data_IF_844183561899
#
_entry.id   IF_844183561899
#
_cell.length_a   1.000
_cell.length_b   1.000
_cell.length_c   1.000
_cell.angle_alpha   90.00
_cell.angle_beta   90.00
_cell.angle_gamma   90.00
#
_symmetry.space_group_name_H-M   'P 1'
#
loop_
_entity.id
_entity.type
_entity.pdbx_description
1 polymer ?
#
# COMPACT_ATOMS: atom_id res chain seq x y z
N UNK A 1 -17.53 -14.16 17.91
CA UNK A 1 -17.48 -15.35 18.38
C UNK A 1 -18.71 -15.53 19.81
N UNK A 2 -18.30 -14.54 20.71
CA UNK A 2 -19.28 -14.32 21.83
C UNK A 2 -21.14 -13.88 21.29
N UNK A 3 -21.56 -13.18 20.61
CA UNK A 3 -22.45 -13.11 20.34
C UNK A 3 -22.95 -14.24 19.18
N UNK A 4 -22.79 -15.10 18.81
CA UNK A 4 -22.82 -16.33 18.14
C UNK A 4 -23.53 -16.04 16.46
N UNK A 5 -23.12 -15.33 16.42
CA UNK A 5 -23.42 -14.56 14.62
C UNK A 5 -22.31 -15.67 13.66
N UNK A 6 -23.32 -15.92 12.95
CA UNK A 6 -23.41 -17.65 11.31
C UNK A 6 -21.82 -16.82 10.55
N UNK A 7 -22.24 -15.25 10.74
CA UNK A 7 -21.00 -15.08 9.96
C UNK A 7 -19.52 -14.92 10.78
N UNK A 8 -19.39 -14.83 12.06
CA UNK A 8 -18.03 -14.63 12.73
C UNK A 8 -16.74 -15.24 12.39
N UNK A 9 -16.69 -16.52 11.70
CA UNK A 9 -16.29 -17.36 11.18
C UNK A 9 -16.31 -17.37 9.09
N UNK A 10 -16.93 -16.29 8.86
CA UNK A 10 -16.96 -16.12 7.44
C UNK A 10 -15.97 -15.46 6.97
N UNK A 11 -15.01 -16.33 5.82
CA UNK A 11 -14.48 -15.55 5.00
C UNK A 11 -14.65 -14.83 4.13
N UNK A 12 -13.81 -13.86 4.54
CA UNK A 12 -14.26 -12.44 3.50
C UNK A 12 -14.17 -12.78 1.95
N UNK A 13 -15.02 -12.40 1.37
CA UNK A 13 -14.76 -12.37 -0.12
C UNK A 13 -13.87 -11.47 -0.54
N UNK A 14 -12.96 -11.80 -1.61
CA UNK A 14 -12.20 -11.39 -1.79
C UNK A 14 -11.81 -10.87 -3.43
N UNK A 15 -13.34 -10.62 -3.83
CA UNK A 15 -13.49 -10.56 -5.44
C UNK A 15 -14.82 -9.39 -5.38
N UNK A 16 -14.70 -8.41 -6.33
CA UNK A 16 -15.84 -7.58 -6.40
C UNK A 16 -17.13 -7.99 -7.56
N UNK A 17 -17.91 -8.40 -6.48
CA UNK A 17 -19.04 -9.16 -7.37
C UNK A 17 -19.99 -8.89 -8.19
N UNK A 18 -19.53 -7.75 -8.52
CA UNK A 18 -20.12 -6.82 -9.79
C UNK A 18 -19.58 -6.52 -10.92
N UNK A 19 -18.35 -7.59 -11.04
CA UNK A 19 -17.49 -7.40 -12.02
C UNK A 19 -17.77 -8.46 -12.96
N UNK A 20 -18.49 -9.70 -12.08
CA UNK A 20 -18.39 -11.27 -12.38
C UNK A 20 -17.28 -11.39 -12.93
N UNK A 21 -17.23 -12.92 -13.50
CA UNK A 21 -15.48 -13.68 -13.51
C UNK A 21 -15.30 -13.13 -14.93
N UNK A 22 -14.59 -11.96 -14.98
CA UNK A 22 -14.17 -11.64 -16.26
C UNK A 22 -12.28 -11.18 -16.05
N UNK A 23 -11.80 -11.39 -16.55
CA UNK A 23 -9.90 -11.09 -16.34
C UNK A 23 -9.92 -9.37 -15.87
N UNK A 24 -9.59 -9.26 -14.53
CA UNK A 24 -9.57 -7.88 -14.32
C UNK A 24 -8.87 -6.60 -15.45
N UNK A 25 -7.84 -7.01 -15.91
CA UNK A 25 -7.02 -6.86 -16.42
C UNK A 25 -7.72 -5.89 -17.97
N UNK A 26 -8.63 -6.93 -18.23
CA UNK A 26 -9.44 -6.59 -19.41
C UNK A 26 -10.52 -5.35 -19.07
N UNK A 27 -11.18 -5.60 -17.71
CA UNK A 27 -12.12 -5.15 -17.14
C UNK A 27 -11.38 -3.58 -17.04
N UNK A 28 -9.98 -3.53 -16.16
CA UNK A 28 -9.85 -1.90 -16.41
C UNK A 28 -9.32 -1.21 -17.44
N UNK A 29 -8.98 -2.26 -18.41
CA UNK A 29 -8.52 -1.59 -19.91
C UNK A 29 -9.36 -0.57 -20.25
N UNK A 30 -11.09 -0.76 -20.02
CA UNK A 30 -12.26 0.25 -20.29
C UNK A 30 -11.99 1.72 -19.72
N UNK A 31 -11.43 1.50 -18.62
CA UNK A 31 -11.68 2.84 -18.03
C UNK A 31 -10.26 3.14 -17.59
N UNK A 32 -9.19 2.66 -17.81
CA UNK A 32 -7.94 3.15 -17.62
C UNK A 32 -7.02 3.58 -18.62
N UNK A 33 -6.41 4.68 -18.40
CA UNK A 33 -5.89 4.58 -19.91
C UNK A 33 -4.21 4.05 -19.88
N UNK A 34 -4.47 3.16 -20.95
CA UNK A 34 -3.16 2.37 -21.42
C UNK A 34 -2.03 3.22 -21.38
N UNK A 35 -1.34 3.44 -20.93
CA UNK A 35 -0.11 4.23 -21.24
C UNK A 35 1.30 3.36 -20.41
N UNK A 36 1.66 2.57 -21.51
CA UNK A 36 3.17 1.82 -21.28
C UNK A 36 4.20 2.88 -21.29
N UNK A 37 5.45 2.55 -19.89
CA UNK A 37 6.59 3.43 -20.09
C UNK A 37 7.47 2.45 -18.91
N UNK A 38 8.50 2.95 -19.05
CA UNK A 38 10.22 2.41 -18.68
C UNK A 38 9.73 1.56 -17.25
N UNK A 39 10.47 0.82 -17.14
CA UNK A 39 10.25 0.34 -15.36
C UNK A 39 11.83 0.49 -14.78
N UNK A 40 12.30 1.43 -14.37
CA UNK A 40 13.63 1.89 -14.07
C UNK A 40 14.06 1.42 -12.44
N UNK A 41 15.08 1.16 -11.81
CA UNK A 41 15.73 1.22 -10.79
C UNK A 41 15.76 2.11 -10.01
N UNK A 42 16.11 2.50 -8.77
CA UNK A 42 16.57 3.80 -8.31
C UNK A 42 18.09 4.46 -8.78
N UNK A 43 18.73 3.62 -9.61
CA UNK A 43 19.99 3.90 -10.17
C UNK A 43 19.68 4.62 -11.71
N UNK A 44 18.39 4.25 -11.84
CA UNK A 44 17.62 5.13 -13.49
C UNK A 44 18.24 3.72 -14.50
N UNK A 45 18.43 2.35 -14.03
CA UNK A 45 18.51 1.70 -15.21
C UNK A 45 17.45 0.90 -15.62
N UNK A 46 16.58 0.98 -16.96
CA UNK A 46 15.76 0.71 -17.63
C UNK A 46 16.22 -0.75 -17.06
N UNK A 47 14.75 -1.58 -16.70
CA UNK A 47 14.77 -2.91 -16.94
C UNK A 47 14.07 -3.72 -16.99
N UNK A 48 12.74 -3.01 -17.77
CA UNK A 48 11.60 -3.73 -18.53
C UNK A 48 10.31 -2.32 -19.11
N UNK A 49 9.38 -2.78 -18.84
CA UNK A 49 8.26 -1.97 -19.67
C UNK A 49 6.73 -2.53 -18.86
N UNK A 50 6.27 -1.18 -18.49
CA UNK A 50 5.36 -1.36 -17.88
C UNK A 50 4.02 -1.26 -18.45
N UNK A 51 2.78 -1.62 -18.69
CA UNK A 51 1.67 -1.77 -19.38
C UNK A 51 0.34 -0.27 -18.93
N UNK A 52 1.38 0.53 -17.82
CA UNK A 52 -0.43 1.53 -17.67
C UNK A 52 0.36 1.42 -16.21
N UNK A 53 1.10 2.75 -15.58
CA UNK A 53 1.05 2.86 -14.01
C UNK A 53 -0.42 2.56 -12.97
N UNK A 54 -1.15 2.61 -13.40
CA UNK A 54 -2.77 2.24 -12.80
C UNK A 54 -2.84 1.15 -12.67
N UNK A 55 -1.92 0.15 -13.14
CA UNK A 55 -2.34 -1.67 -12.88
C UNK A 55 -1.27 -2.00 -12.10
N UNK A 56 -0.27 -1.03 -11.32
CA UNK A 56 0.58 -1.23 -10.18
C UNK A 56 -0.05 -0.48 -8.83
N UNK A 57 0.34 -1.21 -8.00
CA UNK A 57 0.37 -1.18 -6.00
C UNK A 57 1.89 -1.13 -5.68
N UNK A 58 2.26 -0.41 -4.85
CA UNK A 58 3.33 -0.49 -4.20
C UNK A 58 3.79 -1.73 -3.32
N UNK A 59 4.58 -2.52 -3.19
CA UNK A 59 5.10 -3.79 -2.91
C UNK A 59 4.35 -4.39 -3.89
N UNK A 60 4.36 -4.67 -4.95
CA UNK A 60 3.66 -5.18 -5.44
C UNK A 60 4.38 -6.37 -6.35
N UNK A 61 4.70 -7.55 -5.83
CA UNK A 61 5.61 -8.43 -6.82
C UNK A 61 5.10 -9.48 -7.72
N UNK A 62 3.87 -9.80 -7.98
CA UNK A 62 3.20 -10.84 -9.01
C UNK A 62 2.99 -9.91 -10.04
N UNK A 63 3.15 -10.34 -10.91
CA UNK A 63 2.88 -9.64 -12.48
C UNK A 63 3.38 -8.46 -13.03
N UNK A 64 4.42 -8.68 -12.37
CA UNK A 64 5.46 -7.31 -12.96
C UNK A 64 5.66 -7.68 -14.22
N UNK A 65 6.05 -8.64 -14.86
CA UNK A 65 6.76 -9.23 -15.89
C UNK A 65 7.93 -9.32 -15.84
N UNK A 66 8.99 -9.02 -15.17
CA UNK A 66 10.05 -8.93 -15.00
C UNK A 66 10.82 -10.63 -14.10
N UNK A 67 11.88 -11.20 -14.88
CA UNK A 67 12.56 -12.18 -14.72
C UNK A 67 13.46 -11.59 -13.78
N UNK A 68 13.87 -13.33 -12.94
CA UNK A 68 14.93 -12.91 -11.96
C UNK A 68 16.42 -12.06 -12.34
N UNK A 69 16.80 -10.80 -12.58
CA UNK A 69 18.26 -10.65 -12.80
C UNK A 69 19.46 -10.99 -12.31
N UNK A 70 20.12 -11.61 -13.64
CA UNK A 70 21.15 -12.11 -13.18
C UNK A 70 22.55 -11.40 -12.23
N UNK A 71 22.54 -10.09 -11.80
CA UNK A 71 23.51 -9.49 -11.41
C UNK A 71 22.90 -9.32 -10.14
N UNK A 72 21.78 -9.52 -9.68
CA UNK A 72 21.28 -9.27 -8.22
C UNK A 72 21.18 -11.01 -7.35
N UNK A 73 22.16 -11.40 -6.67
CA UNK A 73 21.24 -12.18 -5.98
C UNK A 73 21.50 -12.10 -4.03
N UNK A 74 20.95 -12.84 -3.57
CA UNK A 74 20.80 -12.88 -2.11
C UNK A 74 21.98 -13.87 -1.41
N UNK A 75 22.08 -13.25 -0.19
CA UNK A 75 23.06 -14.50 0.17
C UNK A 75 23.57 -15.50 0.17
N UNK A 76 22.53 -16.39 -0.25
CA UNK A 76 21.85 -17.57 -0.50
C UNK A 76 22.46 -17.92 -1.96
N UNK A 77 22.34 -17.05 -2.75
CA UNK A 77 22.75 -17.00 -4.12
C UNK A 77 21.27 -17.59 -5.51
N UNK A 78 20.34 -16.57 -4.61
CA UNK A 78 19.02 -17.10 -4.84
C UNK A 78 18.64 -15.39 -5.43
N UNK A 79 17.94 -15.65 -6.85
CA UNK A 79 17.28 -14.39 -7.47
C UNK A 79 16.44 -13.44 -6.41
N UNK A 80 16.94 -12.41 -6.11
CA UNK A 80 15.82 -11.34 -4.94
C UNK A 80 14.61 -11.04 -6.05
N UNK A 81 13.48 -11.12 -5.72
CA UNK A 81 12.42 -10.65 -6.03
C UNK A 81 12.01 -9.12 -6.07
N UNK A 82 11.92 -8.59 -7.65
CA UNK A 82 11.49 -7.50 -8.04
C UNK A 82 10.12 -6.90 -7.26
N UNK A 83 9.87 -5.67 -6.48
CA UNK A 83 9.14 -5.05 -5.99
C UNK A 83 8.30 -3.75 -6.64
N UNK A 84 7.65 -3.21 -6.57
CA UNK A 84 6.93 -2.02 -7.10
C UNK A 84 7.21 -1.18 -6.26
N UNK A 85 8.09 0.10 -5.91
CA UNK A 85 8.61 0.98 -5.40
C UNK A 85 8.08 1.95 -4.79
N UNK A 86 8.37 2.84 -6.33
CA UNK A 86 7.39 4.06 -6.74
C UNK A 86 6.67 4.16 -8.00
N UNK A 87 5.86 5.48 -7.90
CA UNK A 87 5.13 5.68 -9.61
C UNK A 87 5.50 7.08 -9.74
N UNK A 88 6.03 7.64 -10.62
CA UNK A 88 6.85 8.89 -11.32
C UNK A 88 5.20 8.97 -12.27
N UNK A 89 4.32 9.87 -12.10
CA UNK A 89 2.95 9.92 -13.34
C UNK A 89 3.86 11.13 -13.94
N UNK A 90 4.72 11.92 -13.49
CA UNK A 90 4.68 12.89 -14.24
C UNK A 90 5.48 12.62 -15.85
N UNK A 91 6.61 11.68 -14.89
CA UNK A 91 7.34 11.36 -16.37
C UNK A 91 6.74 9.50 -16.99
N UNK A 92 5.78 9.14 -16.39
CA UNK A 92 4.95 7.99 -16.71
C UNK A 92 6.52 6.71 -16.33
N UNK A 93 6.96 6.33 -15.27
CA UNK A 93 7.63 5.76 -15.04
C UNK A 93 7.44 4.71 -14.01
N UNK A 94 7.18 3.57 -13.80
CA UNK A 94 7.52 2.64 -13.05
C UNK A 94 8.96 2.64 -11.90
N UNK A 95 9.33 2.77 -10.92
CA UNK A 95 10.47 1.93 -10.35
C UNK A 95 10.28 0.68 -9.36
N UNK A 96 11.19 0.21 -9.60
CA UNK A 96 10.99 -1.32 -8.88
C UNK A 96 12.60 -1.46 -8.81
N UNK A 97 12.24 -1.93 -7.14
CA UNK A 97 13.56 -2.38 -6.65
C UNK A 97 14.29 -3.96 -6.55
N UNK A 98 14.92 -4.40 -6.28
CA UNK A 98 15.33 -6.03 -5.81
C UNK A 98 14.93 -5.97 -3.78
N UNK A 99 14.65 -7.36 -3.43
CA UNK A 99 14.39 -7.60 -2.13
C UNK A 99 13.59 -7.14 -1.38
N UNK A 100 12.95 -7.45 -0.11
CA UNK A 100 11.78 -7.21 0.50
C UNK A 100 11.86 -5.74 1.75
N UNK A 101 13.20 -5.77 1.72
CA UNK A 101 13.84 -4.95 2.82
C UNK A 101 14.17 -3.45 1.92
N UNK A 102 14.29 -3.87 1.11
CA UNK A 102 14.59 -2.12 0.08
C UNK A 102 14.40 -0.84 0.85
N UNK A 103 15.12 0.26 1.18
CA UNK A 103 14.74 1.41 1.66
C UNK A 103 13.61 1.98 0.86
N UNK A 104 13.17 1.70 -0.07
CA UNK A 104 12.15 2.91 -1.13
C UNK A 104 10.74 1.60 -0.92
N UNK A 105 10.48 0.41 -0.10
CA UNK A 105 9.52 0.19 0.23
C UNK A 105 9.23 0.59 1.59
N UNK A 106 10.12 1.05 2.83
CA UNK A 106 10.37 1.31 3.94
C UNK A 106 9.20 2.81 4.30
N UNK A 107 8.40 3.18 4.70
CA UNK A 107 7.85 4.11 5.53
C UNK A 107 7.75 4.63 7.03
N UNK A 108 7.79 5.61 7.22
CA UNK A 108 8.15 5.90 8.89
C UNK A 108 7.00 6.86 9.62
N UNK A 109 6.79 7.16 8.44
CA UNK A 109 5.56 8.40 8.37
C UNK A 109 4.25 8.14 7.55
N UNK A 110 3.34 8.84 7.38
CA UNK A 110 2.29 9.33 6.52
C UNK A 110 1.71 10.52 7.11
N UNK A 111 0.96 11.27 5.98
CA UNK A 111 0.13 11.91 6.35
C UNK A 111 -1.77 11.49 5.46
N UNK A 112 -2.54 11.60 6.08
CA UNK A 112 -4.25 11.25 5.73
C UNK A 112 -5.00 12.29 5.77
N UNK A 113 -5.45 12.29 4.94
CA UNK A 113 -7.12 13.44 4.61
C UNK A 113 -8.39 12.23 4.47
N UNK A 114 -9.59 12.83 4.02
CA UNK A 114 -10.72 12.70 3.60
C UNK A 114 -11.49 11.46 4.95
N UNK A 115 -11.28 12.14 6.38
CA UNK A 115 -11.51 11.12 7.29
C UNK A 115 -12.83 10.83 7.44
N UNK A 116 -12.60 9.70 8.23
CA UNK A 116 -14.01 9.57 8.80
C UNK A 116 -13.72 8.87 10.48
N UNK A 117 -14.42 9.40 11.30
CA UNK A 117 -14.45 9.16 12.63
C UNK A 117 -15.75 8.50 13.02
N UNK A 118 -15.42 7.38 13.66
CA UNK A 118 -16.68 6.41 14.29
C UNK A 118 -17.46 7.05 15.31
N UNK A 119 -16.68 8.08 16.15
CA UNK A 119 -17.20 8.50 17.08
C UNK A 119 -17.93 10.21 16.76
N UNK A 120 -17.34 10.22 14.92
CA UNK A 120 -18.00 11.79 14.58
C UNK A 120 -16.46 12.83 15.21
N UNK A 121 -15.84 12.71 16.09
CA UNK A 121 -14.95 13.47 16.53
C UNK A 121 -13.48 12.85 16.06
N UNK A 122 -11.90 13.86 15.96
CA UNK A 122 -11.11 13.21 15.88
C UNK A 122 -10.24 12.75 17.36
N UNK A 123 -10.00 11.50 17.17
CA UNK A 123 -8.88 11.33 18.41
C UNK A 123 -7.83 12.44 18.47
N UNK A 124 -7.67 12.06 20.05
CA UNK A 124 -6.73 13.16 20.75
C UNK A 124 -5.11 12.68 20.16
N UNK A 125 -4.40 13.60 20.11
CA UNK A 125 -2.90 13.18 19.56
C UNK A 125 -2.02 12.69 20.96
N UNK A 126 -1.43 11.39 20.50
CA UNK A 126 -0.31 10.42 21.18
C UNK A 126 -0.86 8.93 20.45
N UNK A 127 -0.34 8.27 21.12
CA UNK A 127 -0.05 6.76 21.27
C UNK A 127 -1.91 6.05 20.86
N UNK A 128 -1.62 5.39 19.51
CA UNK A 128 -2.50 4.92 19.09
C UNK A 128 -1.89 3.49 18.55
N UNK A 129 -2.80 2.93 17.57
CA UNK A 129 -2.22 1.76 16.90
C UNK A 129 -3.10 1.67 15.04
N UNK A 130 -2.23 1.66 14.18
CA UNK A 130 -2.71 2.09 12.83
C UNK A 130 -2.60 0.80 11.78
N UNK A 131 -3.27 0.72 11.12
CA UNK A 131 -3.33 -1.03 9.93
C UNK A 131 -3.34 0.69 8.97
N UNK A 132 -1.91 0.05 8.10
CA UNK A 132 -2.07 0.80 6.35
C UNK A 132 -2.45 -0.26 5.39
N UNK A 133 -2.72 -1.25 5.71
CA UNK A 133 -3.11 -2.43 5.09
C UNK A 133 -4.42 -3.49 5.35
N UNK A 134 -5.32 -3.84 4.88
CA UNK A 134 -6.27 -4.69 5.11
C UNK A 134 -5.86 -6.01 6.13
N UNK A 135 -4.56 -6.90 5.80
CA UNK A 135 -4.36 -8.06 6.42
C UNK A 135 -3.15 -8.05 6.95
N UNK A 136 -2.59 -6.87 7.52
CA UNK A 136 -1.66 -5.79 8.41
C UNK A 136 -2.12 -5.99 9.56
N UNK A 137 -1.02 -6.42 10.77
CA UNK A 137 -1.45 -6.44 12.20
C UNK A 137 -1.43 -4.81 12.45
N UNK A 138 -2.00 -4.65 13.04
CA UNK A 138 -1.94 -3.17 13.81
C UNK A 138 -0.78 -2.73 14.35
N UNK A 139 -0.10 -1.57 13.95
CA UNK A 139 1.02 -1.27 14.43
C UNK A 139 1.18 0.17 15.01
N UNK A 140 2.30 -0.10 16.30
CA UNK A 140 1.98 1.33 17.08
C UNK A 140 2.72 2.28 16.36
N UNK A 141 1.46 3.37 16.68
CA UNK A 141 2.33 4.59 15.99
C UNK A 141 1.74 5.93 16.96
N UNK A 142 2.49 7.27 16.64
CA UNK A 142 2.25 8.39 17.26
C UNK A 142 1.24 8.89 16.35
N UNK A 143 -0.25 9.24 17.00
CA UNK A 143 -0.99 10.33 15.74
C UNK A 143 -0.76 11.36 16.87
N UNK A 144 -0.70 12.59 15.51
CA UNK A 144 -0.70 13.95 15.25
C UNK A 144 -2.18 14.87 14.57
N UNK A 145 -3.09 15.15 15.24
CA UNK A 145 -4.16 15.67 14.23
C UNK A 145 -3.93 17.08 13.77
N UNK A 146 -3.92 17.57 12.32
CA UNK A 146 -3.67 18.54 11.81
C UNK A 146 -4.78 19.42 10.96
N UNK A 147 -4.25 20.17 10.44
CA UNK A 147 -5.70 21.11 9.96
C UNK A 147 -6.32 20.40 8.62
N UNK A 148 -7.58 21.03 8.67
CA UNK A 148 -8.33 21.13 7.56
C UNK A 148 -9.18 19.40 7.50
N UNK A 149 -8.87 18.52 9.13
CA UNK A 149 -9.53 17.64 8.97
C UNK A 149 -8.70 16.14 8.78
N UNK A 150 -7.15 16.39 8.67
CA UNK A 150 -6.32 15.73 8.34
C UNK A 150 -5.62 14.95 9.02
N UNK A 151 -5.11 13.78 9.39
CA UNK A 151 -3.62 13.78 10.35
C UNK A 151 -2.79 13.25 10.16
N UNK A 152 -1.38 12.74 10.95
CA UNK A 152 -0.23 12.92 10.56
C UNK A 152 -0.21 11.14 11.63
N UNK A 153 0.66 9.88 11.28
CA UNK A 153 1.22 8.98 11.74
C UNK A 153 2.48 8.95 11.71
N UNK A 154 3.44 8.86 12.83
CA UNK A 154 4.52 8.28 12.77
C UNK A 154 5.05 7.11 13.60
N UNK A 155 5.28 6.03 12.96
CA UNK A 155 5.81 4.63 13.28
C UNK A 155 7.18 4.50 14.17
N UNK A 156 7.38 4.11 15.22
CA UNK A 156 8.90 3.36 15.31
C UNK A 156 8.99 2.92 15.01
N UNK A 157 9.03 1.75 14.03
CA UNK A 157 9.10 1.07 13.45
C UNK A 157 8.64 1.06 11.26
N UNK A 158 9.46 1.22 11.15
CA UNK A 158 9.25 1.31 9.17
C UNK A 158 7.62 0.61 8.54
N UNK A 159 7.02 1.02 8.05
CA UNK A 159 5.87 0.58 7.98
C UNK A 159 6.08 0.04 6.40
N UNK A 160 5.79 -0.85 5.81
CA UNK A 160 5.88 -2.25 4.13
C UNK A 160 5.36 -1.24 3.44
N UNK A 161 5.82 -0.96 1.93
CA UNK A 161 4.91 -0.38 1.22
C UNK A 161 3.47 0.16 1.49
N UNK A 162 3.50 1.39 2.30
CA UNK A 162 2.38 2.72 2.60
C UNK A 162 2.54 3.17 1.40
N UNK A 163 1.01 2.95 1.15
CA UNK A 163 0.83 3.14 -0.50
C UNK A 163 -0.35 4.20 -0.49
N UNK A 164 -0.15 5.41 -0.65
CA UNK A 164 -0.94 6.39 -1.12
C UNK A 164 -2.22 6.33 -2.13
N UNK A 165 -3.69 6.84 -1.33
CA UNK A 165 -4.67 6.06 -2.14
C UNK A 165 -5.05 4.74 -1.37
N UNK A 166 -4.42 4.33 -0.26
CA UNK A 166 -5.20 3.22 0.48
C UNK A 166 -5.79 4.02 2.00
N UNK A 167 -6.21 3.25 2.66
CA UNK A 167 -6.92 3.92 4.13
C UNK A 167 -6.19 3.39 5.22
N UNK A 168 -5.99 4.40 5.95
CA UNK A 168 -5.25 4.51 7.24
C UNK A 168 -6.04 4.32 8.21
N UNK A 169 -6.38 3.00 9.17
CA UNK A 169 -7.62 2.68 10.14
C UNK A 169 -6.70 3.04 11.50
N UNK A 170 -7.12 3.19 12.34
CA UNK A 170 -6.45 3.38 13.66
C UNK A 170 -7.37 3.51 14.80
N UNK A 171 -7.08 2.65 15.61
CA UNK A 171 -7.36 1.94 16.84
C UNK A 171 -7.16 2.15 18.24
N UNK A 172 -8.01 2.48 18.98
CA UNK A 172 -7.56 2.21 20.93
C UNK A 172 -7.15 0.65 21.45
N UNK A 173 -6.56 -0.30 21.49
CA UNK A 173 -6.84 -1.59 21.72
C UNK A 173 -7.16 -1.83 20.58
N UNK A 174 -8.19 -2.73 21.07
CA UNK A 174 -9.74 -3.14 20.28
C UNK A 174 -10.59 -2.38 19.42
N UNK A 175 -10.51 -1.00 19.91
CA UNK A 175 -11.77 -0.31 19.28
C UNK A 175 -10.91 0.53 18.34
N UNK A 176 -11.84 0.17 17.11
CA UNK A 176 -11.71 1.10 15.76
C UNK A 176 -12.29 2.47 16.41
N UNK A 177 -11.11 3.61 15.50
CA UNK A 177 -11.80 4.51 16.06
C UNK A 177 -12.06 4.87 14.73
N UNK A 178 -11.76 5.00 13.35
CA UNK A 178 -11.73 5.10 11.74
C UNK A 178 -10.69 5.53 11.35
N UNK A 179 -10.63 6.55 10.77
CA UNK A 179 -9.55 6.54 9.56
C UNK A 179 -9.63 7.48 8.34
N UNK A 180 -8.73 7.75 7.12
CA UNK A 180 -8.66 8.74 6.01
C UNK A 180 -7.69 7.67 5.29
N UNK A 181 -7.91 8.20 4.06
CA UNK A 181 -6.86 7.83 2.77
C UNK A 181 -5.29 8.59 2.90
N UNK A 182 -4.68 7.55 3.17
CA UNK A 182 -3.51 8.23 2.69
C UNK A 182 -3.02 9.09 1.52
N UNK A 183 -2.60 10.48 1.93
CA UNK A 183 -2.45 11.40 1.03
C UNK A 183 -0.59 11.28 0.83
N UNK A 184 0.34 10.59 1.65
CA UNK A 184 1.65 10.72 1.83
C UNK A 184 2.34 10.32 2.88
N UNK A 185 3.56 9.17 1.96
CA UNK A 185 4.50 8.27 2.99
C UNK A 185 6.15 8.98 2.85
N UNK A 186 6.60 8.73 3.84
CA UNK A 186 8.00 9.70 3.64
C UNK A 186 8.56 8.36 4.71
N UNK A 187 9.89 8.59 5.40
CA UNK A 187 10.91 8.20 5.72
C UNK A 187 11.38 9.65 6.53
#
# INVERSE_FOLDING_TARGET
AELGLATAAKKDSTGICFIGERPFREFLNRYLSFKPGPMKTPEGEVVGEHVGLSFYTLGQRKGIGLGGSKKHRDADGNHEAWYVARKDVANNTLYVVQGHDHPWLLSDTLAAGQVSWVAGETPKDGPLSAKTRYRQPDMACEHQALDAGRFALQFPQAQWAVTPGQSAVLYDGEVCLGGGIIDTAGT
#
